data_IF_323209941913
#
_entry.id   IF_323209941913
#
_cell.length_a   1.000
_cell.length_b   1.000
_cell.length_c   1.000
_cell.angle_alpha   90.00
_cell.angle_beta   90.00
_cell.angle_gamma   90.00
#
_symmetry.space_group_name_H-M   'P 1'
#
loop_
_entity.id
_entity.type
_entity.pdbx_description
1 polymer ?
#
# COMPACT_ATOMS: atom_id res chain seq x y z
N UNK A 1 8.41 -17.37 -2.38
CA UNK A 1 8.95 -16.55 -2.84
C UNK A 1 8.39 -14.89 -2.53
N UNK A 2 9.00 -14.22 -2.98
CA UNK A 2 8.35 -12.12 -2.22
C UNK A 2 7.84 -11.88 -3.82
N UNK A 3 7.05 -11.27 -4.14
CA UNK A 3 6.26 -10.48 -5.34
C UNK A 3 6.13 -8.84 -4.68
N UNK A 4 6.94 -8.14 -5.92
CA UNK A 4 6.71 -6.98 -5.53
C UNK A 4 5.83 -6.44 -6.90
N UNK A 5 4.66 -5.68 -6.49
CA UNK A 5 3.62 -5.49 -7.37
C UNK A 5 3.39 -3.99 -7.63
N UNK A 6 3.92 -3.23 -8.98
CA UNK A 6 4.01 -1.87 -9.19
C UNK A 6 2.69 -1.34 -9.83
N UNK A 7 2.07 -0.55 -9.49
CA UNK A 7 0.98 0.55 -10.58
C UNK A 7 2.03 1.50 -11.16
N UNK A 8 2.81 1.79 -11.63
CA UNK A 8 3.26 2.62 -12.06
C UNK A 8 3.21 4.04 -11.89
N UNK A 9 2.90 5.39 -12.01
CA UNK A 9 2.81 6.67 -11.90
C UNK A 9 1.54 6.43 -12.78
N UNK A 10 0.21 6.57 -12.49
CA UNK A 10 -1.47 5.88 -12.43
C UNK A 10 -1.59 7.75 -13.37
N UNK A 11 -0.95 8.43 -13.02
CA UNK A 11 -1.50 10.19 -13.87
C UNK A 11 -0.88 10.26 -15.73
N UNK A 12 0.12 9.23 -15.33
CA UNK A 12 0.98 8.86 -16.81
C UNK A 12 0.15 8.44 -18.00
N UNK A 13 -0.99 7.12 -17.19
CA UNK A 13 -1.65 6.46 -18.34
C UNK A 13 -2.62 6.89 -18.61
N UNK A 14 -2.95 8.08 -18.27
CA UNK A 14 -4.25 8.79 -19.29
C UNK A 14 -3.72 9.66 -20.97
N UNK A 15 -2.30 9.52 -21.10
CA UNK A 15 -2.20 9.63 -22.65
C UNK A 15 -3.04 9.14 -23.30
N UNK A 16 -4.08 7.58 -23.47
CA UNK A 16 -4.40 7.05 -24.64
C UNK A 16 -6.11 7.15 -24.28
N UNK A 17 -6.32 7.38 -23.06
CA UNK A 17 -7.62 7.39 -22.72
C UNK A 17 -8.18 8.48 -21.51
N UNK A 18 -8.87 9.64 -21.55
CA UNK A 18 -9.59 11.00 -20.70
C UNK A 18 -10.61 10.01 -20.25
N UNK A 19 -10.45 8.88 -19.83
CA UNK A 19 -11.78 8.29 -18.80
C UNK A 19 -11.20 8.64 -17.45
N UNK A 20 -12.26 9.62 -17.58
CA UNK A 20 -12.53 10.60 -15.99
C UNK A 20 -13.26 9.67 -14.97
N UNK A 21 -11.85 9.06 -14.15
CA UNK A 21 -11.85 7.97 -13.11
C UNK A 21 -13.33 8.86 -11.97
N UNK A 22 -14.04 8.53 -11.39
CA UNK A 22 -14.65 8.92 -10.41
C UNK A 22 -13.85 9.54 -9.12
N UNK A 23 -14.30 10.90 -9.10
CA UNK A 23 -13.54 11.24 -7.51
C UNK A 23 -13.86 10.62 -6.22
N UNK A 24 -14.76 9.51 -6.58
CA UNK A 24 -15.51 8.45 -5.11
C UNK A 24 -14.93 7.20 -5.88
N UNK A 25 -13.92 6.85 -6.35
CA UNK A 25 -13.79 5.25 -6.07
C UNK A 25 -12.53 5.32 -5.06
N UNK A 26 -12.79 4.10 -4.19
CA UNK A 26 -12.34 3.72 -2.97
C UNK A 26 -10.72 3.37 -3.78
N UNK A 27 -10.14 3.05 -2.82
CA UNK A 27 -8.57 3.16 -2.84
C UNK A 27 -8.05 1.55 -3.52
N UNK A 28 -8.87 0.76 -2.95
CA UNK A 28 -8.48 -0.59 -3.47
C UNK A 28 -9.11 -0.97 -5.04
N UNK A 29 -10.15 -0.26 -5.45
CA UNK A 29 -10.57 -0.38 -6.96
C UNK A 29 -9.46 0.35 -7.59
N UNK A 30 -9.14 1.95 -7.10
CA UNK A 30 -7.58 2.13 -7.58
C UNK A 30 -6.14 1.82 -7.96
N UNK A 31 -6.28 0.72 -6.64
CA UNK A 31 -5.48 -0.02 -6.84
C UNK A 31 -5.35 -1.28 -7.99
N UNK A 32 -6.64 -2.10 -7.54
CA UNK A 32 -6.39 -3.38 -8.55
C UNK A 32 -6.74 -2.39 -10.41
N UNK A 33 -7.37 -1.56 -10.24
CA UNK A 33 -7.26 -1.28 -11.64
C UNK A 33 -5.71 -1.00 -12.65
N UNK A 34 -5.33 -0.05 -11.37
CA UNK A 34 -3.81 0.44 -12.04
C UNK A 34 -2.93 -0.55 -12.11
N UNK A 35 -2.47 -1.63 -11.03
CA UNK A 35 -2.21 -3.02 -10.90
C UNK A 35 -2.21 -3.52 -12.64
N UNK A 36 -3.68 -3.98 -12.69
CA UNK A 36 -4.26 -4.33 -13.98
C UNK A 36 -4.05 -3.66 -15.13
N UNK A 37 -3.80 -2.38 -15.43
CA UNK A 37 -3.51 -1.96 -16.61
C UNK A 37 -1.89 -1.47 -16.46
N UNK A 38 -1.16 -1.51 -15.42
CA UNK A 38 0.60 -1.78 -15.77
C UNK A 38 0.66 -2.98 -16.11
N UNK A 39 0.01 -4.14 -16.18
CA UNK A 39 0.52 -5.43 -16.32
C UNK A 39 0.31 -5.87 -17.47
N UNK A 40 -1.27 -5.57 -17.88
CA UNK A 40 -1.25 -5.41 -19.34
C UNK A 40 -0.13 -4.24 -20.39
N UNK A 41 -0.24 -3.08 -20.18
CA UNK A 41 0.94 -2.32 -20.67
C UNK A 41 1.78 -3.05 -20.97
N UNK A 42 2.59 -3.86 -19.77
CA UNK A 42 3.79 -4.15 -20.07
C UNK A 42 4.06 -5.91 -20.80
N UNK A 43 2.81 -6.33 -21.01
CA UNK A 43 2.25 -7.17 -21.66
C UNK A 43 2.47 -7.04 -23.10
N UNK A 44 2.37 -5.87 -23.32
CA UNK A 44 2.06 -5.38 -24.75
C UNK A 44 3.15 -4.91 -25.74
N UNK A 45 4.24 -3.95 -24.87
CA UNK A 45 5.24 -3.63 -24.87
C UNK A 45 5.95 -4.90 -25.80
N UNK A 46 5.98 -6.20 -25.12
CA UNK A 46 6.63 -7.25 -24.98
C UNK A 46 6.20 -7.68 -26.85
N UNK A 47 4.71 -7.88 -26.87
CA UNK A 47 4.82 -8.34 -27.98
C UNK A 47 4.45 -7.54 -29.42
N UNK A 48 5.16 -6.65 -29.69
CA UNK A 48 5.65 -5.53 -30.87
C UNK A 48 6.38 -6.70 -31.10
N UNK A 49 6.67 -6.45 -32.79
CA UNK A 49 7.50 -7.92 -33.42
C UNK A 49 9.13 -8.17 -33.38
N UNK A 50 9.37 -8.91 -32.70
CA UNK A 50 10.64 -9.42 -32.90
C UNK A 50 10.03 -10.92 -33.70
N UNK A 51 10.17 -11.21 -34.83
CA UNK A 51 9.77 -12.38 -35.63
C UNK A 51 10.50 -13.72 -35.11
N UNK A 52 9.11 -14.46 -34.53
CA UNK A 52 9.52 -15.57 -33.92
C UNK A 52 8.27 -16.29 -33.22
N UNK A 53 8.03 -17.22 -34.13
CA UNK A 53 6.70 -18.50 -33.73
C UNK A 53 7.85 -19.45 -32.65
N UNK A 54 6.63 -18.91 -31.32
CA UNK A 54 7.01 -19.74 -29.79
C UNK A 54 5.76 -20.41 -30.02
N UNK A 55 5.62 -22.17 -29.92
CA UNK A 55 5.20 -22.87 -29.74
C UNK A 55 4.94 -23.17 -28.47
N UNK A 56 3.67 -23.15 -27.77
CA UNK A 56 3.68 -23.64 -26.17
C UNK A 56 4.78 -24.74 -25.33
N UNK A 57 5.96 -24.34 -24.79
CA UNK A 57 5.96 -25.01 -23.88
C UNK A 57 5.47 -24.11 -22.29
N UNK A 58 5.58 -25.14 -21.64
CA UNK A 58 5.42 -25.08 -20.03
C UNK A 58 6.42 -23.87 -19.30
N UNK A 59 6.14 -22.96 -19.03
CA UNK A 59 6.83 -21.91 -18.62
C UNK A 59 7.37 -22.11 -17.18
N UNK A 60 8.87 -22.42 -16.85
CA UNK A 60 9.08 -22.96 -15.44
C UNK A 60 9.92 -21.60 -15.64
N UNK A 61 9.99 -20.36 -15.96
CA UNK A 61 10.08 -19.18 -15.65
C UNK A 61 9.48 -18.26 -15.84
N UNK A 62 9.80 -16.98 -15.12
CA UNK A 62 8.76 -15.82 -14.98
C UNK A 62 8.73 -15.04 -16.13
N UNK A 63 7.78 -14.34 -16.38
CA UNK A 63 7.48 -13.85 -17.77
C UNK A 63 8.31 -13.02 -18.03
N UNK A 64 8.98 -12.63 -19.30
CA UNK A 64 10.01 -11.47 -19.44
C UNK A 64 9.59 -10.04 -19.55
N UNK A 65 8.70 -9.55 -19.16
CA UNK A 65 8.17 -8.07 -18.91
C UNK A 65 8.53 -8.45 -17.39
N UNK A 66 8.54 -9.41 -16.70
CA UNK A 66 8.95 -9.04 -15.04
C UNK A 66 10.56 -9.07 -15.04
N UNK A 67 10.82 -8.96 -13.47
CA UNK A 67 12.08 -8.84 -13.24
C UNK A 67 12.24 -9.84 -11.76
N UNK A 68 13.46 -11.00 -12.23
CA UNK A 68 13.98 -11.78 -11.09
C UNK A 68 15.04 -11.23 -10.61
N UNK A 69 15.12 -11.15 -8.91
CA UNK A 69 15.92 -10.84 -8.10
C UNK A 69 16.22 -12.30 -7.59
N UNK A 70 17.47 -11.64 -6.59
CA UNK A 70 17.84 -12.99 -5.63
C UNK A 70 16.55 -12.93 -4.99
N UNK A 71 16.08 -12.10 -4.20
CA UNK A 71 14.90 -11.80 -3.24
C UNK A 71 13.83 -11.79 -3.39
N UNK A 72 13.54 -11.35 -4.81
CA UNK A 72 11.80 -10.88 -5.28
C UNK A 72 11.71 -10.74 -6.62
N UNK A 73 10.54 -11.17 -7.17
CA UNK A 73 9.98 -11.10 -8.42
C UNK A 73 9.21 -9.46 -8.53
N UNK A 74 9.68 -8.52 -9.42
CA UNK A 74 8.73 -7.38 -9.77
C UNK A 74 8.41 -7.71 -11.23
N UNK A 75 6.89 -7.13 -10.55
CA UNK A 75 5.61 -7.37 -11.69
C UNK A 75 5.25 -5.92 -11.36
N UNK A 76 5.35 -5.17 -12.84
CA UNK A 76 6.13 -5.54 -13.76
C UNK A 76 7.94 -5.22 -13.52
N UNK A 77 8.61 -5.53 -14.38
CA UNK A 77 10.12 -5.14 -14.55
C UNK A 77 9.98 -3.30 -14.10
N UNK A 78 10.83 -3.27 -12.90
CA UNK A 78 10.81 -1.70 -12.64
C UNK A 78 12.17 -1.07 -13.22
N UNK A 79 12.34 -0.29 -14.26
CA UNK A 79 13.65 0.34 -14.51
C UNK A 79 13.44 1.71 -13.85
N UNK A 80 14.59 1.69 -12.29
CA UNK A 80 14.58 3.09 -11.60
C UNK A 80 16.24 4.15 -12.32
N UNK A 81 16.33 3.87 -13.28
CA UNK A 81 17.29 4.97 -13.83
C UNK A 81 16.48 5.73 -14.46
N UNK A 82 15.52 6.21 -14.69
CA UNK A 82 14.15 6.80 -15.35
C UNK A 82 14.32 8.01 -14.14
N UNK A 83 14.18 9.02 -14.49
CA UNK A 83 13.64 10.30 -13.35
C UNK A 83 12.68 10.44 -13.03
N UNK A 84 12.36 9.96 -11.90
CA UNK A 84 11.05 10.33 -11.06
C UNK A 84 9.76 11.60 -11.27
N UNK A 85 10.34 12.51 -10.77
CA UNK A 85 9.62 13.70 -10.49
C UNK A 85 10.40 14.88 -11.52
N UNK A 86 9.49 15.91 -11.97
CA UNK A 86 9.78 16.64 -13.18
C UNK A 86 10.66 18.19 -12.41
N UNK A 87 10.30 18.28 -11.77
CA UNK A 87 10.81 19.59 -11.22
C UNK A 87 11.71 18.71 -9.40
N UNK A 88 12.25 20.26 -8.84
CA UNK A 88 13.32 19.75 -7.57
C UNK A 88 12.01 19.54 -6.52
N UNK A 89 12.59 18.58 -5.58
CA UNK A 89 12.38 17.41 -4.25
C UNK A 89 11.62 18.78 -3.58
N UNK A 90 12.38 19.96 -3.74
CA UNK A 90 12.07 21.26 -2.48
C UNK A 90 10.09 21.89 -3.05
N UNK A 91 9.91 21.68 -4.26
CA UNK A 91 8.50 21.81 -4.93
C UNK A 91 7.66 20.75 -4.73
N UNK A 92 7.65 19.60 -4.11
CA UNK A 92 6.65 18.74 -3.90
C UNK A 92 6.44 18.82 -2.42
N UNK A 93 5.02 18.24 -2.57
CA UNK A 93 4.56 17.69 -0.75
C UNK A 93 4.27 16.00 -1.58
N UNK A 94 5.27 15.37 -0.69
CA UNK A 94 5.05 13.73 -0.80
C UNK A 94 4.38 13.18 0.51
N UNK A 95 3.43 13.00 0.11
CA UNK A 95 2.10 11.64 0.82
C UNK A 95 2.67 10.46 1.01
N UNK A 96 2.84 9.93 1.59
CA UNK A 96 2.82 8.41 1.58
C UNK A 96 2.45 7.28 2.70
N UNK A 97 1.18 6.92 2.16
CA UNK A 97 -0.18 5.94 3.27
C UNK A 97 0.29 4.26 3.10
N UNK A 98 0.97 3.63 4.39
CA UNK A 98 1.49 2.30 4.19
C UNK A 98 0.02 1.88 4.87
N UNK A 99 -0.81 0.54 4.52
CA UNK A 99 -1.31 -0.46 5.05
C UNK A 99 -0.75 -1.94 5.51
N UNK A 100 -1.18 -1.99 7.04
CA UNK A 100 -0.42 -3.19 7.53
C UNK A 100 -1.19 -4.19 7.03
N UNK A 101 -1.41 -5.52 6.76
CA UNK A 101 -2.11 -6.53 6.22
C UNK A 101 -2.56 -7.29 7.38
N UNK A 102 -3.82 -8.20 7.56
CA UNK A 102 -4.10 -9.13 8.87
C UNK A 102 -3.44 -10.18 8.10
N UNK A 103 -2.86 -10.81 9.27
CA UNK A 103 -2.16 -12.21 9.34
C UNK A 103 -0.59 -11.92 9.25
N UNK A 104 -0.31 -10.57 9.42
CA UNK A 104 1.51 -10.23 9.17
C UNK A 104 1.75 -10.53 10.80
N UNK A 105 2.84 -10.91 11.21
CA UNK A 105 3.76 -10.52 12.02
C UNK A 105 4.13 -9.41 12.29
N UNK A 106 4.15 -8.79 13.71
CA UNK A 106 4.60 -7.49 14.33
C UNK A 106 5.98 -7.38 14.24
N UNK A 107 6.67 -8.38 14.23
CA UNK A 107 8.11 -8.50 13.85
C UNK A 107 8.73 -7.90 12.44
N UNK A 108 7.80 -8.41 11.54
CA UNK A 108 8.05 -8.02 10.15
C UNK A 108 7.39 -6.40 9.73
N UNK A 109 6.61 -5.99 10.57
CA UNK A 109 6.29 -4.23 10.12
C UNK A 109 7.57 -3.43 10.19
N UNK A 110 8.87 -3.54 10.75
CA UNK A 110 10.00 -2.82 10.84
C UNK A 110 10.47 -3.23 9.48
N UNK A 111 10.75 -4.21 8.99
CA UNK A 111 11.02 -4.40 7.19
C UNK A 111 10.38 -4.19 6.26
N UNK A 112 9.14 -4.44 6.69
CA UNK A 112 8.01 -3.73 5.50
C UNK A 112 7.68 -2.60 5.23
N UNK A 113 7.64 -1.75 6.53
CA UNK A 113 8.18 0.27 6.43
C UNK A 113 9.24 0.48 5.79
N UNK A 114 10.35 -0.13 6.13
CA UNK A 114 11.68 0.45 5.10
C UNK A 114 11.67 -0.21 3.88
N UNK A 115 11.51 -1.22 3.25
CA UNK A 115 11.10 -1.99 2.08
C UNK A 115 10.11 -0.85 1.46
N UNK A 116 8.94 -1.10 1.94
CA UNK A 116 7.70 0.03 1.57
C UNK A 116 8.54 1.34 1.10
N UNK A 117 9.02 1.72 1.85
CA UNK A 117 9.15 3.50 1.93
C UNK A 117 10.65 3.82 0.94
N UNK A 118 11.69 2.87 0.62
CA UNK A 118 12.73 2.70 0.54
C UNK A 118 12.01 2.59 -1.18
N UNK A 119 11.24 1.42 -1.54
CA UNK A 119 10.09 1.26 -2.95
C UNK A 119 9.67 2.72 -3.37
N UNK A 120 8.93 3.85 -2.60
CA UNK A 120 8.72 4.85 -3.17
C UNK A 120 9.82 6.16 -3.43
N UNK A 121 11.04 5.88 -2.68
CA UNK A 121 12.27 6.76 -2.59
C UNK A 121 12.75 6.68 -4.25
N UNK A 122 12.80 5.17 -4.34
CA UNK A 122 14.04 4.81 -5.55
C UNK A 122 12.65 5.64 -6.58
N UNK A 123 11.19 4.86 -6.52
CA UNK A 123 10.41 5.30 -7.97
C UNK A 123 10.27 6.76 -7.74
N UNK A 124 10.55 7.68 -6.58
CA UNK A 124 10.18 9.34 -6.65
C UNK A 124 11.85 9.41 -6.79
N UNK A 125 13.02 9.03 -7.11
CA UNK A 125 14.51 9.93 -6.58
C UNK A 125 14.50 10.81 -5.73
N UNK A 126 13.98 10.51 -4.42
CA UNK A 126 13.93 11.47 -3.41
C UNK A 126 14.30 10.81 -2.26
N UNK A 127 15.11 11.33 -1.56
CA UNK A 127 15.84 11.06 -0.29
C UNK A 127 14.64 11.28 1.27
N UNK A 128 14.12 11.76 0.90
CA UNK A 128 12.92 12.26 2.15
C UNK A 128 11.21 12.45 1.60
N UNK A 129 10.42 11.90 2.74
CA UNK A 129 8.64 12.33 1.99
C UNK A 129 8.08 13.32 3.28
N UNK A 130 7.43 13.79 3.06
CA UNK A 130 6.72 14.81 3.80
C UNK A 130 5.91 13.97 4.90
N UNK A 131 5.06 13.32 4.65
CA UNK A 131 3.87 12.55 5.20
C UNK A 131 3.99 11.34 5.45
N UNK A 132 4.35 10.40 6.02
CA UNK A 132 3.84 9.21 6.30
C UNK A 132 2.71 8.62 7.44
N UNK A 133 1.53 8.35 6.35
CA UNK A 133 0.31 7.89 7.44
C UNK A 133 0.24 6.32 7.54
N UNK A 134 -0.02 5.90 8.53
CA UNK A 134 -0.20 4.19 8.30
C UNK A 134 -1.39 4.11 9.05
N UNK A 135 -2.05 2.47 8.70
CA UNK A 135 -3.08 1.85 8.71
C UNK A 135 -2.95 0.75 9.30
N UNK A 136 -3.54 0.09 10.17
CA UNK A 136 -3.34 -1.10 10.86
C UNK A 136 -4.43 -1.89 10.65
N UNK A 137 -4.57 -3.30 10.19
CA UNK A 137 -5.63 -4.11 10.29
C UNK A 137 -6.52 -4.23 11.66
N UNK A 138 -8.24 -3.79 11.17
CA UNK A 138 -8.67 -4.02 12.49
C UNK A 138 -9.03 -3.02 13.20
N UNK A 139 -8.47 -1.85 12.63
CA UNK A 139 -8.59 -0.44 13.11
C UNK A 139 -9.33 0.49 12.33
N UNK A 140 -10.92 0.76 12.83
CA UNK A 140 -11.75 1.13 11.97
C UNK A 140 -12.21 2.60 12.88
N UNK A 141 -12.53 3.62 11.88
CA UNK A 141 -12.96 5.00 12.29
C UNK A 141 -14.80 4.63 12.14
N UNK A 142 -15.44 4.84 13.17
CA UNK A 142 -16.81 5.20 13.39
C UNK A 142 -17.36 6.11 14.14
N UNK A 143 -18.03 7.19 13.06
CA UNK A 143 -18.14 8.41 13.61
C UNK A 143 -19.60 8.26 14.61
N UNK A 144 -20.90 7.07 13.99
CA UNK A 144 -21.86 6.64 14.44
C UNK A 144 -21.76 6.18 15.79
N UNK A 145 -20.24 5.87 16.16
CA UNK A 145 -20.02 4.88 17.55
C UNK A 145 -19.57 5.79 18.99
N UNK A 146 -20.33 6.21 19.33
CA UNK A 146 -20.41 7.03 20.83
C UNK A 146 -19.99 5.84 21.80
N UNK A 147 -19.87 4.93 22.21
CA UNK A 147 -19.65 3.77 22.92
C UNK A 147 -18.03 4.16 23.39
N UNK A 148 -17.60 4.38 24.46
CA UNK A 148 -16.38 4.10 25.05
C UNK A 148 -15.99 2.93 25.17
N UNK A 149 -16.06 1.60 24.65
CA UNK A 149 -15.63 0.63 24.77
C UNK A 149 -15.40 0.47 23.36
N UNK A 150 -14.16 0.78 23.18
CA UNK A 150 -13.53 0.17 21.52
C UNK A 150 -13.94 -0.87 21.73
N UNK A 151 -14.23 -1.16 20.85
CA UNK A 151 -14.85 -3.15 20.32
C UNK A 151 -13.79 -4.07 20.25
N UNK A 152 -13.90 -4.64 21.59
CA UNK A 152 -12.74 -5.70 21.49
C UNK A 152 -13.74 -6.72 20.37
N UNK A 153 -14.54 -6.54 20.24
CA UNK A 153 -15.11 -7.52 19.55
C UNK A 153 -15.45 -7.75 18.00
N UNK A 154 -13.86 -7.64 17.62
CA UNK A 154 -13.61 -8.53 16.23
C UNK A 154 -12.13 -9.09 16.16
N UNK A 155 -11.31 -8.77 17.38
CA UNK A 155 -9.93 -9.64 17.61
C UNK A 155 -10.54 -10.81 18.42
N UNK A 156 -10.71 -11.95 17.65
CA UNK A 156 -10.15 -13.38 18.27
C UNK A 156 -9.11 -13.40 19.67
N UNK A 157 -9.24 -12.84 20.42
CA UNK A 157 -8.14 -13.14 21.68
C UNK A 157 -6.63 -12.98 21.51
N UNK A 158 -6.27 -11.53 20.91
CA UNK A 158 -5.06 -11.18 20.83
C UNK A 158 -4.75 -10.24 21.82
N UNK A 159 -4.21 -9.77 23.21
CA UNK A 159 -3.97 -8.97 23.86
C UNK A 159 -2.47 -8.16 23.42
N UNK A 160 -2.43 -8.40 22.25
CA UNK A 160 -1.00 -8.33 21.95
C UNK A 160 -1.44 -6.61 20.86
N UNK A 161 -2.61 -6.63 20.28
CA UNK A 161 -2.53 -5.60 19.24
C UNK A 161 -2.02 -4.02 19.96
N UNK A 162 -2.10 -3.70 21.02
CA UNK A 162 -2.01 -2.39 21.14
C UNK A 162 -0.28 -2.08 21.96
N UNK A 163 0.62 -3.08 22.24
CA UNK A 163 1.75 -3.10 22.45
C UNK A 163 2.62 -3.30 20.83
N UNK A 164 2.25 -3.84 20.27
CA UNK A 164 2.25 -3.95 18.82
C UNK A 164 2.58 -2.61 18.14
N UNK A 165 1.01 -1.75 18.07
CA UNK A 165 1.00 -0.47 17.48
C UNK A 165 2.04 0.56 17.85
N UNK A 166 2.63 0.42 19.51
CA UNK A 166 3.52 1.04 20.24
C UNK A 166 5.01 0.67 19.88
N UNK A 167 4.64 -0.27 19.42
CA UNK A 167 6.51 -0.82 18.77
C UNK A 167 6.55 -0.90 17.35
N UNK A 168 5.28 -0.58 16.26
CA UNK A 168 5.70 -0.58 15.33
C UNK A 168 5.52 1.75 14.92
N UNK A 169 4.88 2.10 16.39
CA UNK A 169 5.57 3.41 16.13
C UNK A 169 6.87 3.76 16.43
N UNK A 170 7.53 3.16 17.43
CA UNK A 170 8.79 3.83 17.69
C UNK A 170 9.08 3.11 16.71
N UNK A 171 9.44 2.24 15.53
CA UNK A 171 9.92 2.06 14.17
C UNK A 171 9.72 3.36 13.13
N UNK A 172 8.53 3.88 13.44
CA UNK A 172 8.56 5.23 12.56
C UNK A 172 9.24 6.43 12.70
N UNK A 173 9.59 6.60 13.87
CA UNK A 173 9.97 7.46 14.84
C UNK A 173 11.38 7.08 14.68
N UNK A 174 12.21 6.00 14.28
CA UNK A 174 13.30 6.05 13.98
C UNK A 174 13.63 6.72 12.58
N UNK A 175 12.48 6.24 11.89
CA UNK A 175 13.05 6.79 10.41
C UNK A 175 13.07 8.29 10.22
N UNK A 176 11.70 8.95 10.83
CA UNK A 176 11.51 10.39 11.38
C UNK A 176 12.55 11.02 11.97
N UNK A 177 13.44 10.70 13.21
CA UNK A 177 14.64 11.17 13.90
C UNK A 177 16.36 10.90 12.54
N UNK A 178 15.89 9.36 11.67
CA UNK A 178 16.59 9.78 10.25
C UNK A 178 16.56 11.15 9.19
N UNK A 179 15.49 11.70 9.43
CA UNK A 179 15.56 12.39 8.08
C UNK A 179 14.92 11.90 7.15
N UNK A 180 14.24 10.94 7.02
CA UNK A 180 13.61 9.99 5.68
C UNK A 180 11.93 10.40 5.77
N UNK A 181 11.39 11.06 6.83
CA UNK A 181 10.08 10.90 6.92
C UNK A 181 9.93 12.46 7.81
N UNK A 182 9.42 14.01 6.91
CA UNK A 182 9.06 14.78 8.17
C UNK A 182 8.15 14.94 8.70
N UNK A 183 6.72 13.98 8.66
CA UNK A 183 5.69 13.95 9.20
C UNK A 183 5.52 12.55 9.45
N UNK A 184 4.67 11.90 10.84
CA UNK A 184 4.22 10.95 11.01
C UNK A 184 2.57 11.49 11.25
N UNK A 185 1.61 10.05 10.46
CA UNK A 185 0.52 10.07 10.98
C UNK A 185 -0.33 8.97 11.19
N UNK A 186 -1.66 8.77 11.43
CA UNK A 186 -2.23 7.84 12.17
C UNK A 186 -3.73 7.45 11.03
N UNK A 187 -3.91 6.18 10.66
CA UNK A 187 -5.87 6.52 10.36
C UNK A 187 -6.36 5.77 11.18
N UNK A 188 -7.93 5.87 11.35
CA UNK A 188 -9.37 5.54 11.87
C UNK A 188 -8.74 5.93 13.45
N UNK A 189 -7.91 6.87 14.11
CA UNK A 189 -7.98 6.92 15.37
C UNK A 189 -8.86 7.75 16.29
N UNK A 190 -10.16 6.84 16.72
CA UNK A 190 -10.62 7.85 17.82
C UNK A 190 -9.99 8.39 18.41
N UNK A 191 -10.87 8.91 19.62
CA UNK A 191 -10.55 10.10 20.73
C UNK A 191 -9.50 9.58 21.82
N UNK A 192 -9.68 7.98 22.35
CA UNK A 192 -9.51 7.73 23.18
C UNK A 192 -8.33 6.66 22.66
N UNK A 193 -8.17 5.65 21.27
CA UNK A 193 -6.79 5.27 20.60
C UNK A 193 -5.93 6.47 20.56
N UNK A 194 -6.47 7.62 20.22
CA UNK A 194 -5.46 8.57 20.42
C UNK A 194 -4.72 8.81 22.04
N UNK A 195 -5.96 9.42 22.91
CA UNK A 195 -5.48 9.35 24.39
C UNK A 195 -4.71 8.14 24.63
N UNK A 196 -4.65 6.65 24.16
CA UNK A 196 -4.04 5.91 24.80
C UNK A 196 -2.63 6.35 23.65
N UNK A 197 -2.57 6.02 22.40
CA UNK A 197 -1.28 5.96 21.97
C UNK A 197 -0.21 6.99 22.36
N UNK A 198 -0.86 8.57 22.43
CA UNK A 198 0.36 9.86 22.85
C UNK A 198 1.28 9.45 23.84
N UNK A 199 0.58 9.20 25.18
CA UNK A 199 1.85 8.89 26.23
C UNK A 199 3.29 7.92 25.98
N UNK A 200 2.89 7.29 24.94
CA UNK A 200 4.08 6.18 24.42
C UNK A 200 4.71 6.76 23.04
N UNK A 201 4.56 7.99 22.74
CA UNK A 201 5.23 8.72 21.54
C UNK A 201 5.97 9.83 21.87
N UNK A 202 7.76 9.78 21.66
CA UNK A 202 8.02 10.62 21.19
C UNK A 202 8.05 11.54 20.61
N UNK A 203 7.64 11.23 18.89
CA UNK A 203 7.12 11.98 18.00
C UNK A 203 5.60 12.00 18.02
N UNK A 204 4.91 12.45 18.10
CA UNK A 204 3.46 12.88 17.83
C UNK A 204 2.87 12.42 16.76
N UNK A 205 1.93 11.87 16.62
CA UNK A 205 1.17 11.74 15.15
C UNK A 205 0.81 13.26 14.93
N UNK A 206 1.14 14.33 13.81
CA UNK A 206 0.50 15.40 13.12
C UNK A 206 -0.41 15.51 12.54
N UNK A 207 -1.04 14.03 11.84
CA UNK A 207 -2.07 14.01 11.09
C UNK A 207 -3.17 12.94 11.48
N UNK A 208 -4.47 12.95 11.51
CA UNK A 208 -4.70 11.30 11.94
C UNK A 208 -5.76 11.43 10.55
N UNK A 209 -6.01 10.50 9.96
CA UNK A 209 -6.85 10.12 8.58
C UNK A 209 -7.93 9.56 9.06
N UNK A 210 -9.17 9.81 8.98
CA UNK A 210 -10.78 9.35 9.55
C UNK A 210 -11.28 9.07 8.02
N UNK A 211 -12.17 7.95 7.74
CA UNK A 211 -13.21 7.34 6.98
C UNK A 211 -14.11 7.86 7.60
N UNK A 212 -14.93 8.85 6.99
CA UNK A 212 -16.49 9.53 7.34
C UNK A 212 -17.48 8.99 6.19
N UNK A 213 -17.99 7.83 6.72
CA UNK A 213 -19.00 7.66 6.08
C UNK A 213 -20.23 8.03 5.24
N UNK A 214 -21.07 8.20 4.41
CA UNK A 214 -22.04 9.16 3.92
C UNK A 214 -22.62 9.59 4.70
N UNK A 215 -22.46 11.50 5.05
CA UNK A 215 -22.84 12.49 5.47
C UNK A 215 -22.25 12.36 6.94
N UNK A 216 -21.48 11.85 7.66
CA UNK A 216 -21.26 12.18 9.20
C UNK A 216 -20.39 13.38 9.63
N UNK A 217 -20.66 13.62 10.66
CA UNK A 217 -20.18 15.18 10.89
C UNK A 217 -18.70 14.39 12.04
N UNK A 218 -17.32 14.48 11.94
CA UNK A 218 -16.60 14.33 12.81
C UNK A 218 -16.98 14.88 14.42
N UNK A 219 -17.03 13.52 14.84
CA UNK A 219 -17.29 13.89 17.07
C UNK A 219 -16.92 14.80 17.55
N UNK A 220 -17.75 16.23 18.00
CA UNK A 220 -17.13 17.31 18.90
C UNK A 220 -15.51 16.85 19.47
N UNK A 221 -15.75 15.39 20.39
CA UNK A 221 -14.82 14.89 21.23
C UNK A 221 -13.36 15.11 20.41
N UNK A 222 -13.35 14.29 19.33
CA UNK A 222 -12.17 13.75 18.61
C UNK A 222 -11.59 15.65 17.90
N UNK A 223 -12.55 16.27 17.60
CA UNK A 223 -12.23 17.30 16.90
C UNK A 223 -11.38 17.95 17.99
N UNK A 224 -12.13 18.55 19.07
CA UNK A 224 -11.21 18.99 20.37
C UNK A 224 -9.85 18.54 21.09
N UNK A 225 -9.95 17.12 20.75
CA UNK A 225 -9.13 16.39 21.64
C UNK A 225 -7.94 16.95 20.44
N UNK A 226 -8.17 16.33 19.39
CA UNK A 226 -6.75 16.43 17.96
C UNK A 226 -6.58 17.63 18.48
N UNK A 227 -7.33 19.04 18.08
CA UNK A 227 -7.18 20.34 18.46
C UNK A 227 -6.07 20.72 19.48
N UNK A 228 -6.11 19.95 20.20
CA UNK A 228 -5.54 20.14 21.71
C UNK A 228 -4.36 19.70 21.74
N UNK A 229 -4.16 18.65 20.76
CA UNK A 229 -3.14 17.65 20.86
C UNK A 229 -2.42 18.48 19.65
N UNK A 230 -2.71 18.89 19.11
CA UNK A 230 -1.96 19.90 17.41
C UNK A 230 -1.96 18.70 15.98
N UNK A 231 -3.01 17.66 16.59
CA UNK A 231 -3.58 16.66 15.65
C UNK A 231 -3.84 17.45 14.22
N UNK A 232 -3.64 17.32 12.76
CA UNK A 232 -4.68 17.69 11.74
C UNK A 232 -5.47 16.16 11.34
N UNK A 233 -6.81 16.93 11.71
CA UNK A 233 -7.70 15.34 11.20
C UNK A 233 -7.93 15.98 9.08
N UNK A 234 -7.83 14.78 8.81
CA UNK A 234 -7.94 14.49 7.61
C UNK A 234 -8.81 13.35 6.94
N UNK A 235 -9.71 13.74 5.74
CA UNK A 235 -10.39 12.74 5.73
C UNK A 235 -9.97 11.89 4.30
N UNK A 236 -10.42 10.45 4.51
CA UNK A 236 -10.09 9.64 3.13
C UNK A 236 -11.23 8.84 2.58
N UNK A 237 -11.50 7.90 1.50
CA UNK A 237 -12.18 6.73 1.36
C UNK A 237 -11.40 5.70 0.57
N UNK A 238 -10.44 5.24 2.05
CA UNK A 238 -9.74 3.73 1.52
C UNK A 238 -10.65 2.74 2.16
N UNK A 239 -10.00 1.98 1.31
CA UNK A 239 -11.09 0.77 1.49
C UNK A 239 -10.34 -0.04 2.62
N UNK A 240 -11.23 -0.69 3.50
CA UNK A 240 -10.65 -1.65 4.72
C UNK A 240 -10.11 -2.43 4.40
N UNK A 241 -10.61 -3.61 3.53
CA UNK A 241 -9.47 -4.64 2.78
C UNK A 241 -9.10 -4.12 1.58
N UNK A 242 -8.18 -3.38 1.80
CA UNK A 242 -7.31 -3.04 0.65
C UNK A 242 -6.97 -3.55 -0.56
N UNK A 243 -5.84 -4.73 -0.33
CA UNK A 243 -6.07 -6.09 -1.17
C UNK A 243 -6.72 -7.59 -0.63
N UNK A 244 -7.19 -7.56 -1.16
CA UNK A 244 -7.86 -9.41 -0.89
C UNK A 244 -6.99 -10.46 -1.40
N UNK A 245 -6.69 -11.54 -0.38
CA UNK A 245 -5.71 -12.45 -1.36
C UNK A 245 -6.66 -12.86 -2.57
N UNK A 246 -8.02 -13.48 -2.32
CA UNK A 246 -8.70 -13.75 -3.02
C UNK A 246 -8.05 -13.10 -4.73
N UNK A 247 -8.46 -11.70 -4.86
CA UNK A 247 -8.39 -10.63 -5.54
C UNK A 247 -7.12 -10.50 -6.20
N UNK A 248 -5.91 -10.85 -5.10
CA UNK A 248 -4.58 -10.74 -5.34
C UNK A 248 -4.54 -11.97 -6.13
N UNK A 249 -4.69 -13.34 -5.61
CA UNK A 249 -4.81 -14.50 -6.45
C UNK A 249 -5.26 -14.53 -7.98
N UNK A 250 -6.54 -14.03 -7.94
CA UNK A 250 -7.11 -13.56 -9.65
C UNK A 250 -5.82 -12.42 -10.27
N UNK A 251 -5.58 -11.49 -9.69
CA UNK A 251 -5.28 -10.54 -10.39
C UNK A 251 -3.95 -11.29 -11.08
N UNK A 252 -2.90 -11.80 -10.16
CA UNK A 252 -1.73 -12.90 -10.83
C UNK A 252 -1.99 -14.06 -10.80
N UNK A 253 -3.10 -14.59 -11.20
CA UNK A 253 -3.81 -15.87 -11.68
C UNK A 253 -3.56 -16.21 -13.37
N UNK A 254 -3.75 -17.31 -13.85
CA UNK A 254 -3.93 -17.70 -15.71
C UNK A 254 -4.70 -16.50 -16.52
N UNK A 255 -3.55 -16.24 -17.63
CA UNK A 255 -3.90 -15.20 -18.58
C UNK A 255 -5.17 -15.29 -18.82
N UNK A 256 -6.13 -16.94 -18.89
CA UNK A 256 -7.25 -17.20 -20.04
C UNK A 256 -8.06 -16.76 -18.59
N UNK A 257 -7.98 -16.40 -17.56
CA UNK A 257 -8.92 -15.41 -16.34
C UNK A 257 -9.09 -14.20 -16.43
N UNK A 258 -8.23 -13.42 -17.15
CA UNK A 258 -7.93 -12.19 -17.16
C UNK A 258 -6.67 -12.27 -16.00
N UNK A 259 -5.73 -12.58 -15.66
CA UNK A 259 -5.27 -12.77 -14.39
C UNK A 259 -3.35 -12.32 -15.19
N UNK A 260 -2.61 -12.20 -14.66
CA UNK A 260 -1.43 -11.70 -15.53
C UNK A 260 -0.61 -13.25 -15.91
N UNK A 261 -0.48 -14.20 -15.52
CA UNK A 261 -0.02 -15.31 -15.82
C UNK A 261 1.43 -15.72 -15.47
N UNK A 262 1.31 -15.18 -13.46
CA UNK A 262 2.24 -15.58 -13.15
C UNK A 262 2.13 -17.01 -12.31
N UNK A 263 1.20 -16.81 -10.97
CA UNK A 263 0.95 -17.79 -10.37
C UNK A 263 -0.04 -19.02 -11.64
N UNK A 264 0.33 -20.12 -10.96
CA UNK A 264 -0.42 -21.62 -11.15
C UNK A 264 -1.69 -21.31 -11.08
N UNK A 265 -2.75 -22.03 -11.54
CA UNK A 265 -4.12 -22.29 -11.87
C UNK A 265 -4.40 -22.76 -10.86
N UNK A 266 -4.16 -23.81 -9.65
CA UNK A 266 -4.31 -23.99 -8.29
C UNK A 266 -2.97 -23.47 -7.79
N UNK A 267 -2.75 -24.35 -6.30
CA UNK A 267 -1.40 -23.95 -5.53
C UNK A 267 -0.50 -24.94 -6.23
N UNK A 268 -0.49 -26.64 -6.56
CA UNK A 268 -0.11 -27.38 -7.06
C UNK A 268 0.17 -27.88 -8.42
N UNK A 269 -0.66 -26.77 -9.34
CA UNK A 269 -0.64 -27.22 -10.69
C UNK A 269 0.70 -26.63 -11.56
N UNK A 270 1.11 -27.22 -12.52
CA UNK A 270 2.39 -26.98 -12.68
C UNK A 270 2.07 -25.92 -14.01
N UNK A 271 1.61 -25.29 -14.37
CA UNK A 271 1.56 -23.84 -15.05
C UNK A 271 1.78 -22.83 -14.82
N UNK A 272 2.38 -22.33 -13.67
CA UNK A 272 2.96 -21.08 -13.28
C UNK A 272 3.53 -21.28 -11.92
N UNK A 273 4.07 -20.26 -10.51
CA UNK A 273 4.79 -20.43 -9.64
C UNK A 273 3.50 -21.25 -8.81
N UNK A 274 3.65 -21.99 -8.24
CA UNK A 274 2.98 -22.74 -7.21
C UNK A 274 3.39 -21.94 -5.62
N UNK A 275 1.82 -22.52 -5.16
CA UNK A 275 1.53 -22.09 -3.74
C UNK A 275 0.47 -21.22 -3.42
N UNK A 276 -0.03 -20.90 -1.86
CA UNK A 276 -0.78 -19.86 -1.97
C UNK A 276 -0.29 -18.18 -1.60
N UNK A 277 -1.11 -17.68 -1.97
CA UNK A 277 -0.47 -16.22 -2.21
C UNK A 277 -1.10 -15.55 -0.48
N UNK A 278 0.02 -14.13 0.00
CA UNK A 278 -0.57 -14.12 1.13
C UNK A 278 0.20 -12.34 1.10
N UNK A 279 -0.92 -11.36 0.59
CA UNK A 279 -0.40 -10.45 0.90
C UNK A 279 0.02 -9.46 2.00
N UNK A 280 1.25 -8.67 1.95
CA UNK A 280 2.03 -8.79 3.41
C UNK A 280 1.93 -7.48 3.68
N UNK A 281 1.98 -6.11 2.57
CA UNK A 281 1.94 -4.39 2.79
C UNK A 281 1.37 -4.02 1.62
N UNK A 282 0.46 -3.13 1.49
CA UNK A 282 0.56 -1.87 0.33
C UNK A 282 1.04 -0.48 0.73
N UNK A 283 1.19 0.15 0.07
CA UNK A 283 1.75 1.12 0.37
C UNK A 283 1.01 1.98 -0.86
N UNK A 284 0.35 3.36 -0.77
CA UNK A 284 -0.03 4.35 -1.60
C UNK A 284 0.82 5.74 -1.78
N UNK A 285 1.36 5.84 -2.61
CA UNK A 285 2.24 7.52 -2.36
C UNK A 285 1.29 8.68 -3.67
N UNK A 286 1.87 9.88 -3.06
CA UNK A 286 0.98 10.87 -4.10
C UNK A 286 2.06 12.27 -3.90
N UNK A 287 2.63 12.89 -5.00
CA UNK A 287 3.31 13.79 -4.81
C UNK A 287 2.42 14.86 -5.36
N UNK A 288 2.29 15.89 -5.22
CA UNK A 288 1.77 17.32 -5.52
C UNK A 288 2.61 18.42 -5.45
N UNK A 289 2.83 18.89 -6.59
CA UNK A 289 3.19 20.68 -6.92
C UNK A 289 2.77 21.24 -5.83
N UNK A 290 3.65 21.92 -4.87
CA UNK A 290 3.33 23.01 -4.05
C UNK A 290 2.61 24.21 -4.82
N UNK A 291 2.93 24.72 -5.67
CA UNK A 291 2.56 26.10 -6.08
C UNK A 291 1.70 25.97 -7.05
N UNK A 292 1.28 24.89 -7.24
CA UNK A 292 0.25 24.74 -8.38
C UNK A 292 -0.99 23.09 -7.63
N UNK A 293 -0.94 23.33 -6.82
CA UNK A 293 -1.75 21.94 -6.25
C UNK A 293 -1.83 20.87 -7.18
N UNK A 294 -1.34 20.60 -8.07
CA UNK A 294 -1.31 19.53 -9.33
C UNK A 294 -0.56 17.85 -8.91
N UNK A 295 -1.51 16.84 -8.56
CA UNK A 295 -1.14 15.93 -8.60
C UNK A 295 -0.12 15.35 -9.90
N UNK A 296 1.09 15.27 -9.24
CA UNK A 296 1.70 14.79 -10.50
C UNK A 296 2.07 13.62 -10.73
N UNK A 297 2.51 12.94 -9.64
CA UNK A 297 2.86 11.48 -9.21
C UNK A 297 2.07 10.56 -8.22
N UNK A 298 1.49 9.72 -8.93
CA UNK A 298 0.39 8.91 -8.15
C UNK A 298 0.84 7.78 -8.17
N UNK A 299 0.42 6.98 -7.21
CA UNK A 299 0.97 4.98 -7.71
C UNK A 299 0.79 4.27 -6.48
N UNK A 300 0.95 2.91 -6.39
CA UNK A 300 0.90 2.26 -5.27
C UNK A 300 2.41 1.16 -5.29
N UNK A 301 2.69 0.38 -4.30
CA UNK A 301 3.66 -0.85 -4.28
C UNK A 301 2.55 -1.48 -3.38
N UNK A 302 2.66 -3.05 -3.81
CA UNK A 302 2.19 -3.72 -2.69
C UNK A 302 3.17 -4.96 -2.73
N UNK A 303 3.37 -5.95 -1.53
CA UNK A 303 4.05 -6.82 -1.64
C UNK A 303 3.37 -8.09 -0.90
N UNK A 304 3.40 -9.37 -1.60
CA UNK A 304 3.14 -10.74 -1.40
C UNK A 304 4.14 -11.71 -1.28
N UNK A 305 3.67 -12.34 -0.46
CA UNK A 305 4.39 -13.57 -0.29
C UNK A 305 3.82 -15.32 -0.70
N UNK A 306 4.72 -15.92 -1.46
CA UNK A 306 4.22 -17.03 -2.14
C UNK A 306 4.55 -18.59 -2.04
N UNK A 307 4.10 -19.20 -1.42
CA UNK A 307 4.82 -20.69 -0.67
C UNK A 307 3.78 -22.00 -0.83
N UNK A 308 4.28 -23.00 -1.18
CA UNK A 308 3.72 -24.26 -0.60
C UNK A 308 3.21 -24.85 1.11
N UNK A 309 3.36 -23.94 2.07
CA UNK A 309 2.41 -23.49 3.35
C UNK A 309 3.04 -22.29 3.81
N UNK A 310 1.99 -21.60 4.04
CA UNK A 310 2.12 -20.58 5.05
C UNK A 310 2.24 -21.18 6.27
N UNK A 311 2.95 -21.71 7.06
CA UNK A 311 2.96 -22.12 8.23
C UNK A 311 2.25 -21.12 9.35
N UNK A 312 1.63 -20.76 10.06
CA UNK A 312 1.67 -20.46 11.27
C UNK A 312 3.48 -20.39 12.07
N UNK A 313 3.64 -19.18 11.55
CA UNK A 313 4.96 -19.06 12.38
C UNK A 313 4.72 -18.56 13.21
N UNK A 314 5.01 -19.22 14.63
CA UNK A 314 5.04 -19.18 15.91
C UNK A 314 6.29 -18.23 16.06
#
# INVERSE_FOLDING_TARGET
MKLILSSSNIMQAGRQSVIRQPLTQKSNVELINSLRSNFLASQQIETSPANGTANGQAVSHPPSWTLQTEDALYIPAIDFSHPGLSEERDQYDITVKLFYLPGIPISRRCAHTREAIDLVLKELHVKSIDLLIVSFPGILFDADDDSEEEDNEMSNGEPDDFDSLVQTWQVLESLHEQGVIAQLGVAEFGSERLARLLPHTKVKPSVDQINLKDCCVVPKNLILYAKQEQIQLLTHNDCHDILPVGTTRELLGPAEKSGAGILASSPDANDGIQGDIEPQWVVKYTAVVKDRGVVENKGYFASADVGSCLKDRS
#
